data_IF_219236448846
#
_entry.id   IF_219236448846
#
_cell.length_a   1.000
_cell.length_b   1.000
_cell.length_c   1.000
_cell.angle_alpha   90.00
_cell.angle_beta   90.00
_cell.angle_gamma   90.00
#
_symmetry.space_group_name_H-M   'P 1'
#
loop_
_entity.id
_entity.type
_entity.pdbx_description
1 polymer ?
#
# COMPACT_ATOMS: atom_id res chain seq x y z
N UNK A 1 15.50 -23.49 20.33
CA UNK A 1 16.02 -23.47 18.67
C UNK A 1 17.43 -23.09 18.51
N UNK A 2 18.38 -24.15 18.15
CA UNK A 2 19.32 -23.88 17.59
C UNK A 2 20.11 -24.02 16.18
N UNK A 3 20.06 -23.08 15.18
CA UNK A 3 20.68 -23.49 14.04
C UNK A 3 21.74 -24.31 13.77
N UNK A 4 22.73 -24.56 14.45
CA UNK A 4 24.04 -24.76 14.13
C UNK A 4 23.27 -26.99 14.38
N UNK A 5 22.71 -27.17 15.31
CA UNK A 5 22.30 -28.23 15.15
C UNK A 5 20.54 -28.08 14.22
N UNK A 6 20.47 -27.33 13.50
CA UNK A 6 19.34 -27.70 12.33
C UNK A 6 20.00 -27.35 10.83
N UNK A 7 21.42 -27.02 10.80
CA UNK A 7 22.36 -26.95 9.52
C UNK A 7 21.57 -25.98 9.02
N UNK A 8 21.07 -24.49 9.67
CA UNK A 8 20.25 -23.65 8.66
C UNK A 8 21.00 -22.44 9.13
N UNK A 9 21.09 -21.60 7.57
CA UNK A 9 21.58 -20.60 7.56
C UNK A 9 21.38 -19.60 7.73
N UNK A 10 21.33 -18.80 8.38
CA UNK A 10 20.49 -17.74 8.89
C UNK A 10 21.28 -16.51 7.71
N UNK A 11 21.04 -15.08 7.47
CA UNK A 11 21.85 -14.86 6.63
C UNK A 11 21.49 -12.90 7.57
N UNK A 12 20.45 -12.86 8.13
CA UNK A 12 19.83 -11.87 8.79
C UNK A 12 18.78 -12.33 9.74
N UNK A 13 18.57 -11.16 11.07
CA UNK A 13 17.76 -11.39 11.94
C UNK A 13 17.39 -9.85 12.56
N UNK A 14 16.09 -9.83 12.68
CA UNK A 14 15.87 -7.95 12.61
C UNK A 14 14.36 -8.36 13.44
N UNK A 15 14.79 -7.38 15.02
CA UNK A 15 13.24 -7.03 15.60
C UNK A 15 12.35 -6.16 14.68
N UNK A 16 11.01 -6.80 14.54
CA UNK A 16 9.87 -5.96 14.73
C UNK A 16 8.85 -5.94 15.86
N UNK A 17 8.31 -4.39 16.12
CA UNK A 17 7.79 -4.35 16.81
C UNK A 17 8.50 -4.52 18.17
N UNK A 18 7.32 -4.89 19.65
CA UNK A 18 7.68 -4.80 20.75
C UNK A 18 8.14 -6.38 21.07
N UNK A 19 7.30 -7.21 20.07
CA UNK A 19 7.71 -8.84 20.09
C UNK A 19 7.94 -9.47 19.06
N UNK A 20 8.43 -9.20 17.78
CA UNK A 20 8.10 -9.76 16.94
C UNK A 20 10.08 -10.01 16.31
N UNK A 21 10.24 -10.86 15.79
CA UNK A 21 11.53 -11.05 14.93
C UNK A 21 11.36 -11.61 13.49
N UNK A 22 12.22 -10.87 12.91
CA UNK A 22 12.28 -11.64 11.01
C UNK A 22 13.34 -11.70 11.20
N UNK A 23 13.35 -13.56 10.50
CA UNK A 23 14.67 -14.14 9.91
C UNK A 23 14.35 -14.30 8.71
N UNK A 24 15.59 -14.36 7.91
CA UNK A 24 15.90 -14.52 6.75
C UNK A 24 17.07 -15.30 6.86
N UNK A 25 16.87 -16.66 5.57
CA UNK A 25 17.44 -17.87 5.57
C UNK A 25 18.09 -17.35 4.42
N UNK A 26 18.78 -18.42 3.81
CA UNK A 26 19.75 -18.31 2.13
C UNK A 26 19.26 -19.05 1.41
N UNK A 27 18.14 -20.45 1.74
CA UNK A 27 17.77 -21.20 1.41
C UNK A 27 15.42 -21.30 1.89
N UNK A 28 15.00 -21.71 0.71
CA UNK A 28 13.15 -21.97 1.21
C UNK A 28 13.25 -22.69 2.19
N UNK A 29 13.81 -24.31 1.48
CA UNK A 29 14.10 -25.46 2.73
C UNK A 29 14.39 -24.88 4.28
N UNK A 30 15.29 -24.16 4.37
CA UNK A 30 15.58 -23.62 5.62
C UNK A 30 14.53 -22.57 6.40
N UNK A 31 14.19 -21.85 5.75
CA UNK A 31 12.51 -21.17 6.15
C UNK A 31 11.90 -22.48 6.54
N UNK A 32 11.37 -23.49 5.88
CA UNK A 32 10.82 -24.31 6.30
C UNK A 32 10.58 -25.38 7.62
N UNK A 33 11.91 -25.34 7.70
CA UNK A 33 12.53 -26.54 9.08
C UNK A 33 12.35 -25.62 10.28
N UNK A 34 12.75 -24.16 9.84
CA UNK A 34 12.32 -23.10 10.76
C UNK A 34 10.79 -23.10 11.25
N UNK A 35 10.23 -22.94 10.57
CA UNK A 35 8.28 -23.01 10.56
C UNK A 35 8.16 -24.02 11.42
N UNK A 36 8.73 -25.06 10.81
CA UNK A 36 8.36 -26.74 11.76
C UNK A 36 9.19 -26.59 13.27
N UNK A 37 10.05 -25.77 13.61
CA UNK A 37 10.93 -26.40 14.59
C UNK A 37 10.09 -25.03 15.76
N UNK A 38 9.80 -24.24 15.83
CA UNK A 38 8.90 -23.00 16.15
C UNK A 38 7.69 -23.21 17.08
N UNK A 39 8.05 -23.32 18.45
CA UNK A 39 7.14 -23.67 19.59
C UNK A 39 5.94 -23.03 18.85
N UNK A 40 4.53 -24.08 19.59
CA UNK A 40 3.37 -23.27 19.52
C UNK A 40 3.08 -21.90 19.96
N UNK A 41 3.73 -21.81 21.58
CA UNK A 41 3.97 -20.27 21.82
C UNK A 41 4.19 -18.84 20.73
N UNK A 42 4.31 -19.17 19.63
CA UNK A 42 4.76 -18.43 18.58
C UNK A 42 4.76 -18.50 17.28
N UNK A 43 3.52 -17.05 17.05
CA UNK A 43 2.93 -17.37 15.73
C UNK A 43 4.10 -16.35 14.45
N UNK A 44 4.43 -17.72 13.21
CA UNK A 44 4.68 -18.07 12.39
C UNK A 44 4.37 -17.41 11.52
N UNK A 45 4.70 -16.23 10.70
CA UNK A 45 4.07 -16.22 9.32
C UNK A 45 4.99 -15.50 8.46
N UNK A 46 5.25 -15.91 7.12
CA UNK A 46 5.75 -15.56 5.95
C UNK A 46 5.80 -14.05 5.50
N UNK A 47 6.82 -13.37 5.66
CA UNK A 47 6.70 -11.87 5.58
C UNK A 47 5.73 -11.98 3.44
N UNK A 48 4.54 -11.76 4.21
CA UNK A 48 3.99 -10.93 2.51
C UNK A 48 4.55 -9.67 1.94
N UNK A 49 5.07 -10.38 0.85
CA UNK A 49 5.09 -8.61 -0.11
C UNK A 49 3.97 -8.13 -0.29
N UNK A 50 4.22 -6.19 -0.27
CA UNK A 50 3.42 -5.80 -0.22
C UNK A 50 3.30 -5.55 -1.42
N UNK A 51 1.76 -6.03 -1.73
CA UNK A 51 1.21 -5.23 -3.20
C UNK A 51 0.86 -4.13 -3.05
N UNK A 52 1.39 -3.66 -4.76
CA UNK A 52 1.15 -1.91 -4.51
C UNK A 52 -0.40 -1.96 -4.63
N UNK A 53 -0.34 -0.53 -4.16
CA UNK A 53 -2.11 -0.12 -3.74
C UNK A 53 -2.19 1.13 -4.73
N UNK A 54 -3.47 1.08 -5.44
CA UNK A 54 -4.22 2.39 -6.14
C UNK A 54 -5.23 2.71 -5.72
N UNK A 55 -5.30 4.30 -5.55
CA UNK A 55 -6.30 4.61 -5.55
C UNK A 55 -7.36 4.95 -6.45
N UNK A 56 -8.64 4.96 -6.30
CA UNK A 56 -9.63 5.24 -7.03
C UNK A 56 -10.38 6.68 -6.54
N UNK A 57 -10.41 7.37 -6.67
CA UNK A 57 -10.38 8.86 -6.21
C UNK A 57 -11.89 9.63 -6.25
N UNK A 58 -12.77 9.66 -5.12
CA UNK A 58 -14.18 10.75 -5.96
C UNK A 58 -15.31 9.83 -6.37
N UNK A 59 -15.09 8.29 -6.30
CA UNK A 59 -16.14 7.46 -6.85
C UNK A 59 -17.79 8.23 -6.16
N UNK A 60 -18.73 8.57 -6.87
CA UNK A 60 -20.02 8.53 -6.30
C UNK A 60 -20.65 7.01 -5.53
N UNK A 61 -21.50 7.54 -4.37
CA UNK A 61 -22.02 6.73 -3.85
C UNK A 61 -21.24 5.57 -3.24
N UNK A 62 -21.46 4.05 -2.93
CA UNK A 62 -20.38 2.99 -2.37
C UNK A 62 -20.56 2.01 -3.52
N UNK A 63 -20.50 1.69 -4.65
CA UNK A 63 -20.07 0.95 -5.81
C UNK A 63 -19.62 -0.47 -5.12
N UNK A 64 -20.06 -1.69 -5.56
CA UNK A 64 -19.34 -2.71 -5.06
C UNK A 64 -18.11 -3.44 -5.50
N UNK A 65 -17.28 -3.45 -4.63
CA UNK A 65 -15.72 -3.97 -5.40
C UNK A 65 -15.74 -5.00 -6.88
N UNK A 66 -16.51 -5.81 -6.88
CA UNK A 66 -17.05 -6.54 -8.25
C UNK A 66 -17.18 -5.43 -10.04
N UNK A 67 -18.47 -4.43 -9.26
CA UNK A 67 -19.08 -3.29 -10.32
C UNK A 67 -18.25 -2.85 -10.51
N UNK A 68 -16.95 -1.75 -9.45
CA UNK A 68 -15.66 -1.50 -10.21
C UNK A 68 -14.76 -2.26 -10.84
N UNK A 69 -14.26 -3.16 -10.48
CA UNK A 69 -13.69 -4.17 -11.46
C UNK A 69 -13.73 -4.33 -12.92
N UNK A 70 -15.35 -4.74 -12.58
CA UNK A 70 -16.08 -5.25 -14.51
C UNK A 70 -15.91 -3.67 -14.86
N UNK A 71 -16.22 -2.42 -14.45
CA UNK A 71 -16.21 -0.98 -15.14
C UNK A 71 -14.94 -0.94 -15.70
N UNK A 72 -14.65 -1.07 -14.57
CA UNK A 72 -12.69 -0.60 -14.97
C UNK A 72 -12.16 -1.24 -16.13
N UNK A 73 -12.50 -2.66 -16.26
CA UNK A 73 -12.47 -3.50 -17.38
C UNK A 73 -12.96 -3.36 -19.12
N UNK A 74 -14.10 -3.23 -18.72
CA UNK A 74 -15.34 -2.50 -19.87
C UNK A 74 -14.84 -1.14 -20.31
N UNK A 75 -14.71 -0.19 -19.35
CA UNK A 75 -14.57 1.24 -20.29
C UNK A 75 -13.17 1.79 -20.43
N UNK A 76 -12.41 0.91 -19.82
CA UNK A 76 -10.90 1.48 -19.97
C UNK A 76 -10.07 0.09 -20.12
N UNK A 77 -9.77 -0.65 -20.44
CA UNK A 77 -9.14 -1.82 -20.55
C UNK A 77 -9.17 -2.39 -22.02
N UNK A 78 -10.51 -2.63 -22.18
CA UNK A 78 -10.44 -3.48 -23.04
C UNK A 78 -10.60 -2.81 -24.76
N UNK A 79 -10.55 -1.74 -25.08
CA UNK A 79 -10.10 -1.14 -26.26
C UNK A 79 -8.41 -0.61 -26.15
N UNK A 80 -8.08 -0.22 -25.20
CA UNK A 80 -6.34 0.02 -25.07
C UNK A 80 -5.53 -1.13 -24.48
N UNK A 81 -5.84 -1.92 -24.01
CA UNK A 81 -5.04 -3.28 -23.43
C UNK A 81 -5.83 -4.57 -24.05
N UNK A 82 -5.44 -5.09 -24.80
CA UNK A 82 -6.08 -6.46 -25.51
C UNK A 82 -4.92 -7.51 -24.59
N UNK A 83 -4.28 -7.52 -24.50
CA UNK A 83 -3.40 -8.42 -23.67
C UNK A 83 -4.18 -8.53 -22.20
N UNK A 84 -4.92 -7.78 -21.36
CA UNK A 84 -5.42 -7.72 -20.17
C UNK A 84 -6.62 -8.84 -20.61
N UNK A 85 -6.94 -9.85 -19.79
CA UNK A 85 -8.19 -10.49 -19.98
C UNK A 85 -9.10 -10.49 -18.78
N UNK A 86 -10.39 -9.99 -18.52
CA UNK A 86 -11.69 -9.78 -17.85
C UNK A 86 -10.96 -10.88 -16.02
N UNK A 87 -10.74 -12.62 -16.94
CA UNK A 87 -10.16 -13.39 -15.41
C UNK A 87 -8.36 -12.88 -15.05
N UNK A 88 -7.72 -12.11 -15.68
CA UNK A 88 -6.24 -11.65 -15.48
C UNK A 88 -6.72 -10.51 -15.19
N UNK A 89 -7.47 -9.26 -15.12
CA UNK A 89 -7.90 -8.65 -14.04
C UNK A 89 -8.38 -9.22 -12.65
N UNK A 90 -9.25 -9.61 -12.67
CA UNK A 90 -9.86 -10.35 -11.43
C UNK A 90 -8.92 -11.48 -10.44
N UNK A 91 -7.75 -12.05 -10.91
CA UNK A 91 -6.96 -12.81 -10.46
C UNK A 91 -5.62 -11.70 -9.83
N UNK A 92 -5.32 -10.66 -11.14
CA UNK A 92 -4.21 -9.42 -10.07
C UNK A 92 -4.24 -8.52 -9.33
N UNK A 93 -6.07 -8.23 -9.12
CA UNK A 93 -6.68 -6.72 -8.74
C UNK A 93 -7.48 -7.44 -7.49
N UNK A 94 -7.77 -6.89 -6.19
CA UNK A 94 -8.61 -7.01 -5.66
C UNK A 94 -8.99 -5.57 -5.25
N UNK A 95 -10.16 -5.37 -4.22
CA UNK A 95 -10.25 -4.25 -3.58
C UNK A 95 -9.95 -4.23 -2.14
N UNK A 96 -8.68 -3.81 -2.26
CA UNK A 96 -8.12 -3.99 -0.52
C UNK A 96 -9.36 -3.25 0.63
N UNK A 97 -9.67 -1.66 0.60
CA UNK A 97 -10.47 -1.54 1.45
C UNK A 97 -11.24 -0.22 0.78
N UNK A 98 -12.25 0.40 1.48
CA UNK A 98 -12.95 1.86 0.93
C UNK A 98 -13.10 2.77 1.93
N UNK A 99 -12.96 3.87 1.34
CA UNK A 99 -12.58 4.86 2.32
C UNK A 99 -13.57 6.07 1.81
N UNK A 100 -15.26 6.01 2.73
CA UNK A 100 -16.06 7.05 2.50
C UNK A 100 -15.52 8.12 3.03
N UNK A 101 -16.14 9.20 2.59
CA UNK A 101 -15.96 10.47 3.16
C UNK A 101 -16.77 10.73 4.21
N UNK A 102 -16.75 11.44 5.30
CA UNK A 102 -17.92 11.32 6.34
C UNK A 102 -19.49 12.11 5.92
N UNK A 103 -19.65 12.48 4.65
CA UNK A 103 -20.61 13.34 4.26
C UNK A 103 -21.23 12.59 3.20
N UNK A 104 -20.67 10.66 2.95
CA UNK A 104 -21.22 10.04 2.53
C UNK A 104 -21.42 10.38 0.88
N UNK A 105 -21.34 11.25 0.20
CA UNK A 105 -21.29 11.64 -1.62
C UNK A 105 -20.35 11.12 -1.85
N UNK A 106 -19.11 10.98 -1.70
CA UNK A 106 -17.31 9.92 -2.12
C UNK A 106 -16.86 9.43 -1.84
N UNK A 107 -16.46 8.13 -2.13
CA UNK A 107 -16.12 7.10 -1.88
C UNK A 107 -14.16 6.93 -2.57
N UNK A 108 -13.68 6.96 -1.95
CA UNK A 108 -12.19 6.01 -2.39
C UNK A 108 -12.02 4.75 -2.38
N UNK A 109 -11.80 4.16 -3.70
CA UNK A 109 -11.68 2.82 -3.68
C UNK A 109 -9.97 2.41 -3.73
N UNK A 110 -9.95 1.51 -2.72
CA UNK A 110 -8.31 1.35 -3.06
C UNK A 110 -8.05 -0.04 -3.65
N UNK A 111 -7.57 -0.39 -4.51
CA UNK A 111 -7.14 -1.79 -5.30
C UNK A 111 -5.69 -1.90 -5.06
N UNK A 112 -5.51 -3.17 -4.59
CA UNK A 112 -4.15 -4.48 -4.69
C UNK A 112 -4.00 -4.70 -5.93
N UNK A 113 -3.11 -4.57 -6.14
CA UNK A 113 -2.65 -4.79 -7.52
C UNK A 113 -1.02 -5.29 -7.67
N UNK A 114 -0.92 -6.23 -8.85
CA UNK A 114 0.22 -6.34 -9.03
C UNK A 114 1.05 -5.37 -10.10
N UNK A 115 2.22 -5.35 -10.24
CA UNK A 115 3.24 -3.85 -10.54
C UNK A 115 2.80 -4.01 -12.14
N UNK A 116 2.66 -5.07 -12.69
CA UNK A 116 2.37 -4.52 -14.54
C UNK A 116 0.83 -3.80 -14.40
N UNK A 117 -0.30 -4.08 -13.25
CA UNK A 117 -1.51 -3.48 -13.29
C UNK A 117 -0.91 -2.34 -12.70
N UNK A 118 -0.49 -2.32 -11.82
CA UNK A 118 -0.17 -0.69 -12.01
C UNK A 118 0.08 0.02 -12.22
N UNK A 119 1.47 -0.51 -13.39
CA UNK A 119 1.40 0.55 -14.28
C UNK A 119 1.32 0.77 -15.23
N UNK A 120 0.15 -0.20 -15.68
CA UNK A 120 -1.30 0.31 -16.88
C UNK A 120 -2.24 1.47 -15.99
N UNK A 121 -2.64 1.07 -14.78
CA UNK A 121 -3.59 1.91 -14.32
C UNK A 121 -3.19 3.37 -13.84
N UNK A 122 -2.08 3.66 -13.19
CA UNK A 122 -0.84 4.57 -13.60
C UNK A 122 -0.93 5.37 -15.16
N UNK A 123 -0.76 4.56 -15.52
CA UNK A 123 -0.66 5.57 -16.79
C UNK A 123 -1.67 6.34 -17.36
N UNK A 124 -3.39 5.38 -17.35
CA UNK A 124 -4.18 5.83 -17.87
C UNK A 124 -4.53 7.21 -16.98
N UNK A 125 -4.12 7.96 -16.21
CA UNK A 125 -4.66 8.79 -15.05
C UNK A 125 -5.60 8.96 -14.33
N UNK A 126 -6.81 8.36 -15.63
CA UNK A 126 -8.10 8.84 -14.97
C UNK A 126 -8.85 6.92 -15.66
N UNK A 127 -9.82 6.95 -14.59
CA UNK A 127 -10.41 5.44 -14.97
C UNK A 127 -12.15 6.01 -15.24
N UNK A 128 -12.71 5.36 -16.03
CA UNK A 128 -14.06 5.74 -16.48
C UNK A 128 -14.95 4.91 -15.80
N UNK A 129 -15.95 5.07 -15.03
CA UNK A 129 -16.72 3.94 -14.15
C UNK A 129 -18.21 4.72 -14.48
N UNK A 130 -18.96 3.94 -14.75
CA UNK A 130 -20.44 4.36 -15.54
C UNK A 130 -20.34 5.69 -16.37
N UNK A 131 -20.89 6.76 -15.57
CA UNK A 131 -20.78 8.05 -16.61
C UNK A 131 -20.14 8.88 -15.33
N UNK A 132 -18.71 8.52 -14.59
CA UNK A 132 -17.82 8.94 -13.76
C UNK A 132 -16.53 9.07 -14.31
N UNK A 133 -15.46 10.19 -14.39
CA UNK A 133 -14.11 10.37 -15.07
C UNK A 133 -12.92 10.32 -13.67
N UNK A 134 -12.88 9.02 -13.15
CA UNK A 134 -12.05 8.83 -11.42
C UNK A 134 -10.96 9.08 -11.65
N UNK A 135 -10.27 10.14 -10.78
CA UNK A 135 -8.66 10.12 -10.77
C UNK A 135 -8.11 8.53 -10.28
N UNK A 136 -6.97 8.33 -11.26
CA UNK A 136 -6.26 7.02 -10.75
C UNK A 136 -4.79 7.72 -9.76
N UNK A 137 -4.51 7.14 -8.97
CA UNK A 137 -3.29 7.78 -8.35
C UNK A 137 -2.62 6.49 -7.26
N UNK A 138 -1.16 6.54 -6.90
CA UNK A 138 -0.82 5.37 -6.25
C UNK A 138 -1.45 5.67 -5.07
N UNK A 139 -1.67 4.81 -4.19
CA UNK A 139 -2.23 4.78 -2.63
C UNK A 139 -0.85 4.34 -1.55
N UNK A 140 -0.55 5.98 -0.96
CA UNK A 140 0.74 5.95 -0.49
C UNK A 140 -0.43 6.24 1.10
N UNK A 141 -0.07 5.12 2.47
CA UNK A 141 -0.50 6.10 3.69
C UNK A 141 0.46 6.35 4.15
N UNK A 142 0.31 8.03 4.12
CA UNK A 142 1.11 9.08 4.37
C UNK A 142 1.01 9.37 5.55
N UNK A 143 1.26 8.77 7.22
CA UNK A 143 1.00 9.16 8.21
C UNK A 143 1.88 11.08 8.44
N UNK A 144 0.94 11.69 8.59
CA UNK A 144 1.05 12.98 9.03
C UNK A 144 1.21 13.41 10.83
N UNK A 145 1.89 13.21 11.54
CA UNK A 145 2.22 14.07 12.29
C UNK A 145 1.36 14.99 12.89
N UNK A 146 0.15 14.87 13.96
CA UNK A 146 -0.91 16.35 14.21
C UNK A 146 0.59 17.75 15.09
N UNK A 147 1.28 17.08 15.26
CA UNK A 147 2.14 17.99 16.79
C UNK A 147 3.03 18.70 16.18
N UNK A 148 4.11 18.04 14.95
CA UNK A 148 5.07 19.05 14.06
C UNK A 148 5.03 18.81 12.91
N UNK A 149 4.12 18.13 12.63
CA UNK A 149 3.70 18.02 10.82
C UNK A 149 4.82 17.61 9.97
N UNK A 150 5.16 16.74 10.65
CA UNK A 150 6.61 15.80 9.82
C UNK A 150 5.82 14.60 9.95
N UNK A 151 5.95 13.79 8.46
CA UNK A 151 5.34 12.85 7.98
C UNK A 151 5.93 11.34 8.46
N UNK A 152 5.68 9.99 8.77
CA UNK A 152 5.96 8.82 9.29
C UNK A 152 5.85 8.65 10.58
N UNK A 153 5.61 9.59 11.16
CA UNK A 153 4.99 9.09 12.70
C UNK A 153 3.84 9.46 13.13
N UNK A 154 2.82 8.70 14.03
CA UNK A 154 1.79 9.41 14.56
C UNK A 154 2.04 10.14 15.79
N UNK A 155 1.02 11.50 16.30
CA UNK A 155 1.32 12.70 17.63
C UNK A 155 1.57 11.50 18.87
N UNK A 156 1.33 10.02 18.79
CA UNK A 156 1.70 9.68 19.86
C UNK A 156 2.85 8.83 19.93
N UNK A 157 3.90 9.02 18.71
CA UNK A 157 5.55 8.57 18.93
C UNK A 157 6.49 9.79 18.71
N UNK A 158 5.22 11.23 18.42
CA UNK A 158 6.23 12.45 17.91
C UNK A 158 7.79 12.28 19.07
N UNK A 159 8.62 12.68 18.67
CA UNK A 159 9.86 13.11 19.68
C UNK A 159 10.10 14.58 19.72
N UNK A 160 9.51 15.26 18.81
CA UNK A 160 9.19 17.06 18.83
C UNK A 160 9.26 17.36 20.62
N UNK A 161 9.92 18.53 20.75
CA UNK A 161 9.67 19.00 22.06
C UNK A 161 8.72 20.09 21.92
N UNK A 162 8.46 20.98 20.52
CA UNK A 162 7.38 21.74 21.11
C UNK A 162 6.10 21.70 19.48
N UNK A 163 5.09 22.17 19.74
CA UNK A 163 3.81 21.60 19.61
C UNK A 163 4.31 22.57 18.27
N UNK A 164 4.00 22.31 16.73
CA UNK A 164 3.92 23.10 15.82
C UNK A 164 2.49 23.60 15.01
N UNK A 165 1.38 22.73 15.77
CA UNK A 165 0.12 23.47 15.50
C UNK A 165 -0.01 25.41 15.52
N UNK A 166 -0.16 25.44 14.01
CA UNK A 166 -0.45 27.23 13.97
C UNK A 166 0.99 27.44 13.46
N UNK A 167 2.22 27.24 12.95
CA UNK A 167 2.93 27.63 12.48
C UNK A 167 2.70 27.50 10.74
N UNK A 168 2.20 29.05 10.02
CA UNK A 168 2.45 29.19 8.97
C UNK A 168 3.58 29.01 8.44
N UNK A 169 3.89 28.29 7.17
CA UNK A 169 4.78 28.18 6.72
C UNK A 169 4.81 29.26 5.30
N UNK A 170 5.66 30.10 5.27
CA UNK A 170 5.42 31.48 4.52
C UNK A 170 6.88 31.09 3.65
N UNK A 171 6.97 30.84 2.88
CA UNK A 171 8.12 30.47 2.15
C UNK A 171 8.17 31.68 1.11
N UNK A 172 9.07 32.82 1.62
CA UNK A 172 9.58 33.65 0.67
C UNK A 172 10.64 32.99 -0.39
N UNK A 173 10.24 32.96 -1.79
CA UNK A 173 10.81 32.32 -2.93
C UNK A 173 11.41 33.88 -3.43
N UNK A 174 13.11 34.06 -2.70
CA UNK A 174 13.78 35.25 -3.29
C UNK A 174 14.71 34.04 -3.81
N UNK A 175 14.76 33.72 -4.86
CA UNK A 175 15.63 33.69 -6.11
C UNK A 175 16.47 34.06 -6.35
N UNK A 176 17.53 34.62 -5.44
CA UNK A 176 18.65 35.20 -5.73
C UNK A 176 19.24 34.74 -7.08
N UNK A 177 19.40 35.45 -7.95
CA UNK A 177 20.29 35.61 -9.40
C UNK A 177 21.22 36.10 -9.36
N UNK A 178 22.32 35.51 -8.80
CA UNK A 178 24.09 36.10 -8.55
C UNK A 178 24.12 36.26 -10.13
N UNK A 179 24.96 37.53 -10.28
CA UNK A 179 25.02 38.04 -11.65
C UNK A 179 27.08 38.46 -11.21
#
# INVERSE_FOLDING_TARGET
MDPTSMQVQVSKVRKVGRAGVVVETTSVEAAEKLKKAVPPTLRVMEPRSRKLLVALRNLSGDPSGEVVITALYEQNMRTKHPDWSLDKLRKSCRVAFKKSRREGSTTTVVLECEPELREVLVTLDRAYIGWEAVPICDFIDVTCCRKCQQYGHPEAHCRALKDLRHSIWVSSNTFASGR
#
